data_IF_516988688979
#
_entry.id   IF_516988688979
#
_cell.length_a   1.000
_cell.length_b   1.000
_cell.length_c   1.000
_cell.angle_alpha   90.00
_cell.angle_beta   90.00
_cell.angle_gamma   90.00
#
_symmetry.space_group_name_H-M   'P 1'
#
loop_
_entity.id
_entity.type
_entity.pdbx_description
1 polymer ?
#
# COMPACT_ATOMS: atom_id res chain seq x y z
N UNK A 1 17.66 0.81 -37.82
CA UNK A 1 17.47 0.18 -36.32
C UNK A 1 18.45 0.81 -35.58
N UNK A 2 18.29 1.60 -35.16
CA UNK A 2 18.76 2.42 -34.28
C UNK A 2 18.70 1.76 -32.54
N UNK A 3 19.33 1.51 -31.66
CA UNK A 3 19.30 1.11 -30.15
C UNK A 3 19.24 2.42 -29.92
N UNK A 4 18.32 2.74 -29.11
CA UNK A 4 18.29 3.98 -28.23
C UNK A 4 19.37 3.08 -26.87
N UNK A 5 20.39 3.66 -26.28
CA UNK A 5 21.07 3.92 -25.02
C UNK A 5 19.87 3.73 -24.16
N UNK A 6 19.88 3.00 -22.89
CA UNK A 6 18.82 3.69 -21.94
C UNK A 6 19.85 4.76 -21.55
N UNK A 7 18.57 5.43 -21.31
CA UNK A 7 18.94 6.75 -20.94
C UNK A 7 19.51 7.06 -19.43
N UNK A 8 20.58 7.46 -19.07
CA UNK A 8 21.31 7.40 -18.01
C UNK A 8 20.87 8.74 -17.62
N UNK A 9 19.85 8.73 -16.50
CA UNK A 9 18.89 9.70 -16.03
C UNK A 9 18.42 9.91 -15.50
N UNK A 10 17.84 8.72 -14.72
CA UNK A 10 16.23 8.17 -13.67
C UNK A 10 16.75 7.87 -12.18
N UNK A 11 17.84 7.14 -12.11
CA UNK A 11 18.19 6.82 -11.14
C UNK A 11 18.99 7.90 -9.77
N UNK A 12 18.34 8.77 -10.32
CA UNK A 12 18.97 9.88 -9.02
C UNK A 12 18.20 11.36 -8.79
N UNK A 13 16.80 11.03 -9.57
CA UNK A 13 16.31 12.35 -9.41
C UNK A 13 14.88 12.36 -8.47
N UNK A 14 15.11 13.27 -7.06
CA UNK A 14 14.78 13.11 -6.15
C UNK A 14 13.48 14.65 -6.69
N UNK A 15 12.57 14.14 -6.79
CA UNK A 15 11.01 14.74 -7.32
C UNK A 15 10.74 15.24 -6.07
N UNK A 16 11.19 15.02 -4.74
CA UNK A 16 9.90 15.43 -3.41
C UNK A 16 10.45 16.75 -3.44
N UNK A 17 11.36 17.00 -3.44
CA UNK A 17 12.70 18.41 -3.60
C UNK A 17 11.24 19.75 -4.08
N UNK A 18 10.72 19.41 -5.08
CA UNK A 18 9.87 20.67 -5.05
C UNK A 18 8.77 20.61 -4.33
N UNK A 19 8.51 20.18 -2.90
CA UNK A 19 7.55 20.45 -1.89
C UNK A 19 8.24 20.45 -0.81
N UNK A 20 9.27 21.24 -0.67
CA UNK A 20 9.85 21.35 0.95
C UNK A 20 9.51 20.11 1.93
N UNK A 21 8.39 20.74 2.76
CA UNK A 21 7.87 20.21 3.88
C UNK A 21 7.50 18.51 3.55
N UNK A 22 7.25 18.09 2.36
CA UNK A 22 7.31 17.23 2.02
C UNK A 22 8.56 16.27 2.09
N UNK A 23 9.65 16.82 1.17
CA UNK A 23 11.10 16.44 1.40
C UNK A 23 12.20 16.37 2.62
N UNK A 24 11.34 17.24 3.79
CA UNK A 24 11.73 17.24 4.74
C UNK A 24 11.04 16.41 5.96
N UNK A 25 9.88 15.56 5.51
CA UNK A 25 9.22 14.64 6.29
C UNK A 25 9.80 13.15 5.72
N UNK A 26 9.86 12.89 4.21
CA UNK A 26 10.68 12.24 3.62
C UNK A 26 12.14 11.70 4.15
N UNK A 27 12.70 12.97 4.35
CA UNK A 27 13.97 12.61 4.97
C UNK A 27 13.99 12.26 6.95
N UNK A 28 13.12 12.76 7.50
CA UNK A 28 12.98 12.22 8.37
C UNK A 28 12.46 10.80 8.45
N UNK A 29 11.56 10.42 7.83
CA UNK A 29 11.31 8.34 7.61
C UNK A 29 12.77 7.91 7.25
N UNK A 30 13.30 8.07 5.97
CA UNK A 30 15.07 7.78 5.80
C UNK A 30 15.48 7.32 6.92
N UNK A 31 15.66 8.25 8.02
CA UNK A 31 15.95 7.84 9.43
C UNK A 31 15.31 6.79 10.28
N UNK A 32 14.22 5.92 10.11
CA UNK A 32 13.57 5.01 10.93
C UNK A 32 14.28 3.77 10.43
N UNK A 33 13.82 2.67 10.95
CA UNK A 33 14.48 1.39 11.56
C UNK A 33 13.49 0.98 9.97
N UNK A 34 11.77 1.00 10.43
CA UNK A 34 10.73 0.33 9.48
C UNK A 34 10.15 1.44 8.64
N UNK A 35 9.52 1.42 7.81
CA UNK A 35 8.41 2.84 7.59
C UNK A 35 7.80 1.77 6.79
N UNK A 36 6.33 2.37 6.82
CA UNK A 36 5.20 1.38 5.91
C UNK A 36 3.96 2.45 5.41
N UNK A 37 3.98 2.70 3.79
CA UNK A 37 3.33 3.42 3.34
C UNK A 37 1.95 2.74 3.23
N UNK A 38 0.75 3.75 4.24
CA UNK A 38 -0.39 3.63 3.75
C UNK A 38 -0.77 4.15 3.24
N UNK A 39 -2.39 3.98 2.18
CA UNK A 39 -2.93 4.23 1.54
C UNK A 39 -3.68 3.41 0.51
N UNK A 40 -4.72 3.85 -0.29
CA UNK A 40 -5.17 3.25 -1.81
C UNK A 40 -4.24 3.65 -2.82
N UNK A 41 -4.17 2.36 -4.04
CA UNK A 41 -3.69 2.48 -5.17
C UNK A 41 -3.88 4.18 -5.38
N UNK A 42 -2.81 5.03 -6.59
CA UNK A 42 -3.06 6.13 -7.07
C UNK A 42 -3.15 7.50 -6.13
N UNK A 43 -3.06 7.05 -4.62
CA UNK A 43 -2.22 8.19 -3.56
C UNK A 43 -0.71 8.24 -3.92
N UNK A 44 0.13 8.29 -4.79
CA UNK A 44 1.50 8.23 -4.91
C UNK A 44 2.49 7.71 -4.02
N UNK A 45 1.92 6.75 -3.22
CA UNK A 45 2.88 5.92 -2.57
C UNK A 45 4.07 5.22 -2.87
N UNK A 46 4.06 4.44 -4.31
CA UNK A 46 5.23 3.79 -5.00
C UNK A 46 6.09 4.95 -5.39
N UNK A 47 5.85 6.15 -5.79
CA UNK A 47 6.47 7.16 -5.64
C UNK A 47 7.10 7.67 -4.65
N UNK A 48 6.95 7.61 -3.24
CA UNK A 48 7.27 8.16 -2.10
C UNK A 48 7.97 6.81 -1.70
N UNK A 49 7.43 5.47 -1.72
CA UNK A 49 8.66 4.68 -1.52
C UNK A 49 10.37 4.79 -2.25
N UNK A 50 10.25 4.89 -3.41
CA UNK A 50 11.19 5.15 -4.19
C UNK A 50 12.06 6.31 -3.92
N UNK A 51 11.40 7.44 -3.51
CA UNK A 51 11.86 8.33 -3.13
C UNK A 51 12.71 8.76 -1.84
N UNK A 52 12.22 8.12 -1.13
CA UNK A 52 12.64 7.92 0.51
C UNK A 52 14.13 6.50 0.42
N UNK A 53 13.42 5.39 -0.82
CA UNK A 53 14.69 4.27 -1.05
C UNK A 53 16.02 5.49 -0.98
N UNK A 54 15.58 6.88 -2.22
CA UNK A 54 17.09 7.12 -2.53
C UNK A 54 17.74 7.66 -1.70
N UNK A 55 16.84 8.43 -0.84
CA UNK A 55 17.17 8.99 0.19
C UNK A 55 18.09 8.27 1.27
N UNK A 56 17.58 7.46 2.33
CA UNK A 56 18.29 6.49 3.06
C UNK A 56 19.63 5.81 2.04
N UNK A 57 19.49 5.19 1.25
CA UNK A 57 20.70 4.81 -0.20
C UNK A 57 21.90 5.96 0.18
N UNK A 58 21.26 7.18 -0.27
CA UNK A 58 22.59 8.27 -0.28
C UNK A 58 23.07 8.34 0.67
N UNK A 59 21.86 8.46 2.05
CA UNK A 59 23.06 8.23 3.35
C UNK A 59 23.46 7.16 3.70
N UNK A 60 23.73 6.05 2.76
CA UNK A 60 24.83 5.21 3.41
C UNK A 60 23.47 3.83 3.63
N UNK A 61 22.86 3.87 3.55
CA UNK A 61 21.53 3.04 4.87
C UNK A 61 21.22 1.72 3.70
N UNK A 62 21.46 0.21 4.05
CA UNK A 62 20.64 -0.52 3.02
C UNK A 62 19.21 -0.69 3.18
N UNK A 63 18.39 -0.63 2.22
CA UNK A 63 17.42 -0.83 2.01
C UNK A 63 16.46 -2.18 1.68
N UNK A 64 15.30 -2.38 2.30
CA UNK A 64 14.74 -3.69 2.13
C UNK A 64 13.45 -3.15 1.98
N UNK A 65 12.57 -3.99 0.93
CA UNK A 65 11.80 -3.82 0.51
C UNK A 65 10.10 -4.95 1.01
N UNK A 66 9.21 -4.42 1.41
CA UNK A 66 7.79 -5.25 1.49
C UNK A 66 7.00 -5.35 0.82
N UNK A 67 5.97 -5.51 -0.29
CA UNK A 67 5.49 -4.95 -1.28
C UNK A 67 4.14 -5.81 -1.29
N UNK A 68 3.11 -6.02 -1.43
CA UNK A 68 1.95 -6.42 -1.41
C UNK A 68 1.96 -7.30 -2.83
N UNK A 69 2.04 -6.43 -4.01
CA UNK A 69 2.15 -6.92 -5.09
C UNK A 69 3.40 -7.40 -5.59
N UNK A 70 4.62 -7.52 -4.83
CA UNK A 70 5.46 -8.71 -5.43
C UNK A 70 5.03 -10.49 -4.26
N UNK A 71 4.80 -9.63 -3.18
CA UNK A 71 4.26 -11.14 -2.28
C UNK A 71 3.25 -12.13 -2.68
N UNK A 72 2.16 -11.12 -3.35
CA UNK A 72 1.08 -11.72 -3.24
C UNK A 72 1.18 -12.85 -4.68
N UNK A 73 1.52 -12.79 -4.99
CA UNK A 73 2.01 -13.84 -6.49
C UNK A 73 2.50 -14.92 -6.14
N UNK A 74 3.31 -14.91 -5.43
CA UNK A 74 3.90 -16.12 -4.98
C UNK A 74 3.09 -17.17 -3.84
N UNK A 75 1.82 -16.29 -3.05
CA UNK A 75 0.72 -17.45 -2.30
C UNK A 75 -0.27 -18.04 -3.58
N UNK A 76 -0.33 -17.19 -4.68
CA UNK A 76 -1.27 -17.87 -5.62
C UNK A 76 -0.71 -18.71 -6.25
N UNK A 77 0.35 -18.80 -6.57
CA UNK A 77 1.20 -19.81 -7.17
C UNK A 77 1.62 -20.93 -6.79
N UNK A 78 1.60 -21.17 -5.48
CA UNK A 78 0.81 -22.66 -4.85
C UNK A 78 0.37 -23.45 -5.15
N UNK A 79 0.47 -24.81 -4.83
CA UNK A 79 -0.74 -25.65 -4.84
C UNK A 79 -1.74 -25.69 -4.11
N UNK A 80 -1.46 -25.01 -2.47
CA UNK A 80 -2.26 -24.27 -1.95
C UNK A 80 -3.14 -23.51 -2.39
N UNK A 81 -2.06 -22.61 -2.95
CA UNK A 81 -2.76 -21.30 -3.40
C UNK A 81 -4.31 -21.06 -3.90
N UNK A 82 -3.85 -22.20 -5.29
CA UNK A 82 -4.25 -22.54 -6.84
C UNK A 82 -5.66 -23.00 -6.21
N UNK A 83 -6.11 -23.14 -5.08
CA UNK A 83 -7.38 -23.57 -4.69
C UNK A 83 -8.60 -22.11 -3.95
N UNK A 84 -7.69 -21.01 -4.53
CA UNK A 84 -8.18 -19.85 -4.38
C UNK A 84 -8.26 -18.90 -4.92
N UNK A 85 -8.46 -19.36 -6.48
CA UNK A 85 -8.54 -18.47 -7.51
C UNK A 85 -9.37 -17.00 -7.43
N UNK A 86 -8.12 -15.93 -7.94
CA UNK A 86 -9.11 -15.10 -8.38
C UNK A 86 -10.65 -14.48 -8.54
N UNK A 87 -11.23 -14.21 -7.75
CA UNK A 87 -12.84 -13.69 -8.28
C UNK A 87 -12.72 -12.38 -8.70
N UNK A 88 -13.24 -12.04 -10.12
CA UNK A 88 -13.68 -10.05 -10.74
C UNK A 88 -12.04 -9.99 -10.34
N UNK A 89 -11.23 -10.44 -10.96
CA UNK A 89 -9.66 -9.78 -10.90
C UNK A 89 -9.17 -9.68 -9.14
N UNK A 90 -9.58 -10.33 -8.23
CA UNK A 90 -9.81 -9.92 -7.16
C UNK A 90 -9.03 -10.86 -5.91
N UNK A 91 -8.19 -10.61 -5.81
CA UNK A 91 -7.25 -12.09 -4.10
C UNK A 91 -8.41 -12.67 -3.48
N UNK A 92 -8.33 -13.69 -3.33
CA UNK A 92 -9.27 -14.62 -2.23
C UNK A 92 -9.26 -14.19 -1.18
N UNK A 93 -9.76 -13.82 -0.17
CA UNK A 93 -10.00 -13.60 1.40
C UNK A 93 -8.87 -14.60 2.28
N UNK A 94 -8.56 -15.85 1.59
CA UNK A 94 -7.87 -16.60 2.59
C UNK A 94 -5.93 -16.29 2.14
N UNK A 95 -6.05 -15.70 0.44
CA UNK A 95 -4.52 -15.76 0.19
C UNK A 95 -4.72 -14.38 1.04
N UNK A 96 -5.51 -13.15 1.41
CA UNK A 96 -5.31 -11.90 2.08
C UNK A 96 -4.70 -11.87 3.10
N UNK A 97 -5.60 -12.61 3.71
CA UNK A 97 -5.16 -12.84 5.29
C UNK A 97 -3.90 -13.99 5.56
N UNK A 98 -3.40 -14.50 4.57
CA UNK A 98 -2.36 -15.76 4.54
C UNK A 98 -1.30 -14.77 4.71
N UNK A 99 -1.21 -13.86 3.67
CA UNK A 99 0.12 -12.56 3.34
C UNK A 99 -0.20 -11.91 4.50
N UNK A 100 -0.79 -11.31 5.10
CA UNK A 100 -0.96 -10.85 6.12
C UNK A 100 -0.27 -11.41 7.21
N UNK A 101 -0.91 -12.44 7.61
CA UNK A 101 0.43 -13.01 8.78
C UNK A 101 1.67 -13.51 8.32
N UNK A 102 1.89 -13.32 7.30
CA UNK A 102 3.65 -14.20 6.85
C UNK A 102 3.98 -13.07 7.22
N UNK A 103 3.24 -11.53 6.59
CA UNK A 103 4.39 -10.31 6.75
C UNK A 103 4.66 -10.12 8.23
N UNK A 104 3.45 -10.13 8.89
CA UNK A 104 4.47 -10.22 10.27
C UNK A 104 5.40 -11.08 10.73
N UNK A 105 5.62 -12.17 10.52
CA UNK A 105 6.76 -13.07 10.64
C UNK A 105 7.86 -12.43 9.59
N UNK A 106 7.63 -11.92 8.71
CA UNK A 106 8.87 -11.38 7.68
C UNK A 106 9.37 -10.46 7.87
N UNK A 107 9.09 -9.47 9.01
CA UNK A 107 8.88 -8.42 9.43
C UNK A 107 10.22 -8.76 10.73
N UNK A 108 9.85 -9.57 11.44
CA UNK A 108 10.55 -10.35 13.01
C UNK A 108 11.72 -11.32 11.91
N UNK A 109 11.44 -11.95 10.76
CA UNK A 109 12.84 -12.38 10.04
C UNK A 109 13.47 -11.45 9.50
N UNK A 110 13.16 -10.94 9.40
CA UNK A 110 14.35 -9.76 8.55
C UNK A 110 14.76 -8.88 9.44
N UNK A 111 14.18 -8.24 11.06
CA UNK A 111 14.38 -7.82 11.96
C UNK A 111 15.83 -8.75 12.50
N UNK A 112 16.03 -9.91 12.41
CA UNK A 112 16.74 -10.84 13.02
C UNK A 112 17.90 -10.98 12.22
N UNK A 113 18.00 -11.01 10.88
CA UNK A 113 18.68 -11.24 10.41
C UNK A 113 19.71 -9.84 9.58
N UNK A 114 19.24 -8.41 9.93
CA UNK A 114 19.62 -7.43 10.06
C UNK A 114 19.56 -6.42 11.55
N UNK A 115 19.95 -6.79 12.33
CA UNK A 115 19.92 -6.53 13.69
C UNK A 115 20.39 -4.52 13.86
N UNK A 116 21.46 -4.42 12.27
CA UNK A 116 22.20 -2.72 12.80
C UNK A 116 21.02 -1.54 12.42
N UNK A 117 21.84 -0.98 13.00
CA UNK A 117 20.85 0.52 12.95
C UNK A 117 21.22 0.94 11.48
N UNK A 118 21.79 0.91 10.13
CA UNK A 118 22.01 0.81 9.18
C UNK A 118 20.77 0.29 7.89
N UNK A 119 20.27 -0.85 8.42
CA UNK A 119 19.17 -1.44 7.69
C UNK A 119 18.23 -0.64 7.69
N UNK A 120 17.18 -0.33 6.93
CA UNK A 120 15.33 0.00 7.01
C UNK A 120 14.81 -0.66 6.03
N UNK A 121 13.62 -1.26 6.66
CA UNK A 121 12.41 -1.73 5.96
C UNK A 121 11.42 -1.06 5.46
N UNK A 122 11.33 -0.63 4.29
CA UNK A 122 10.26 0.09 3.74
C UNK A 122 9.23 -0.69 2.74
N UNK A 123 8.04 -0.65 3.57
CA UNK A 123 6.77 -1.19 3.02
C UNK A 123 5.44 -0.86 2.22
N UNK A 124 4.88 -0.97 1.63
CA UNK A 124 3.60 -0.74 0.78
C UNK A 124 2.72 -1.55 1.30
N UNK A 125 1.61 -0.51 2.35
CA UNK A 125 0.44 -1.26 2.81
C UNK A 125 -0.80 -0.84 2.27
N UNK A 126 -1.41 -1.47 1.33
CA UNK A 126 -3.00 -0.80 1.07
C UNK A 126 -3.88 -1.22 2.11
N UNK A 127 -4.20 -1.97 2.67
CA UNK A 127 -4.50 -2.07 3.93
C UNK A 127 -6.33 -2.09 3.69
N UNK A 128 -6.74 -1.25 2.51
CA UNK A 128 -8.21 -1.48 2.47
C UNK A 128 -8.21 -3.14 1.09
N UNK A 129 -9.51 -3.63 1.96
CA UNK A 129 -10.27 -5.18 1.28
C UNK A 129 -8.87 -6.68 2.33
N UNK A 130 -8.35 -6.01 3.35
CA UNK A 130 -7.54 -6.74 3.98
C UNK A 130 -6.15 -7.02 3.41
N UNK A 131 -5.25 -6.27 2.78
CA UNK A 131 -4.29 -6.46 2.30
C UNK A 131 -3.17 -5.97 3.07
N UNK A 132 -2.27 -6.67 4.12
CA UNK A 132 -1.29 -6.73 5.19
C UNK A 132 -2.19 -5.43 6.14
N UNK A 133 -3.41 -5.59 6.39
CA UNK A 133 -3.72 -4.75 7.53
C UNK A 133 -3.61 -6.01 9.07
N UNK A 134 -3.48 -6.97 9.03
CA UNK A 134 -2.32 -7.96 10.19
C UNK A 134 -1.09 -6.63 10.38
N UNK A 135 -0.69 -6.10 9.77
CA UNK A 135 0.32 -5.07 10.62
C UNK A 135 0.00 -4.00 11.03
N UNK A 136 -1.37 -3.62 10.62
CA UNK A 136 -1.97 -2.70 11.99
C UNK A 136 -2.49 -3.16 13.08
N UNK A 137 -2.91 -4.33 13.17
CA UNK A 137 -3.52 -4.94 14.29
C UNK A 137 -2.95 -5.24 15.43
N UNK A 138 -3.12 -4.99 16.32
CA UNK A 138 -2.46 -5.54 17.62
C UNK A 138 -2.81 -7.35 17.81
N UNK A 139 -1.54 -7.86 18.03
CA UNK A 139 -1.51 -9.00 17.81
C UNK A 139 -0.23 -9.83 18.74
N UNK A 140 -0.91 -10.99 19.54
CA UNK A 140 0.24 -10.92 20.65
C UNK A 140 1.50 -12.52 20.03
N UNK A 141 2.29 -11.72 19.32
CA UNK A 141 3.41 -12.43 18.21
C UNK A 141 4.35 -11.63 18.14
N UNK A 142 5.71 -12.32 17.88
CA UNK A 142 6.89 -11.41 17.73
C UNK A 142 7.27 -10.33 17.13
N UNK A 143 6.38 -9.89 16.13
CA UNK A 143 6.01 -8.85 15.25
C UNK A 143 5.61 -7.48 15.95
N UNK A 144 4.17 -7.57 17.09
CA UNK A 144 4.40 -6.74 17.86
C UNK A 144 4.95 -5.48 18.71
N UNK A 145 6.07 -5.70 19.16
CA UNK A 145 7.33 -4.97 19.63
C UNK A 145 8.06 -4.17 18.92
N UNK A 146 8.06 -5.12 17.26
CA UNK A 146 8.62 -4.07 16.33
C UNK A 146 7.84 -3.37 15.85
N UNK A 147 6.73 -3.39 15.72
CA UNK A 147 5.37 -2.89 14.92
C UNK A 147 5.19 -1.56 15.63
N UNK A 148 4.77 -1.48 17.16
CA UNK A 148 4.49 -0.52 17.90
C UNK A 148 5.83 0.20 18.09
N UNK A 149 7.10 0.01 17.93
CA UNK A 149 8.44 0.96 18.60
C UNK A 149 7.95 1.88 17.49
N UNK A 150 8.73 3.15 18.54
CA UNK A 150 9.27 4.37 18.16
C UNK A 150 9.80 4.61 16.90
N UNK A 151 10.05 3.67 16.13
CA UNK A 151 11.05 4.04 15.16
C UNK A 151 10.95 2.77 14.37
N UNK A 152 9.56 1.85 14.18
CA UNK A 152 8.44 1.79 13.17
C UNK A 152 7.20 3.47 12.75
N UNK A 153 7.18 3.53 11.51
CA UNK A 153 6.44 4.79 11.62
C UNK A 153 5.49 3.87 10.35
N UNK A 154 4.14 4.62 10.55
CA UNK A 154 3.03 4.29 9.34
C UNK A 154 2.85 5.19 8.57
N UNK A 155 3.23 5.59 7.37
CA UNK A 155 3.20 7.25 6.29
C UNK A 155 1.67 6.83 5.98
N UNK A 156 0.58 7.79 5.94
CA UNK A 156 -0.34 7.97 5.56
C UNK A 156 -0.10 8.61 4.29
N UNK A 157 -0.30 8.52 3.09
CA UNK A 157 -0.40 9.46 1.93
C UNK A 157 -1.81 9.97 1.67
N UNK A 158 -1.92 11.45 1.78
CA UNK A 158 -3.05 12.08 1.39
C UNK A 158 -2.60 13.08 0.52
N UNK A 159 -3.40 12.47 -0.59
CA UNK A 159 -3.23 13.59 -1.66
C UNK A 159 -4.67 14.58 -1.61
N UNK A 160 -4.25 15.90 -2.12
CA UNK A 160 -5.10 17.08 -1.74
C UNK A 160 -6.27 16.78 -3.13
N UNK A 161 -7.64 16.43 -3.08
CA UNK A 161 -8.13 16.45 -4.19
C UNK A 161 -7.72 16.93 -5.95
N UNK A 162 -7.33 18.30 -5.93
CA UNK A 162 -6.41 18.10 -7.06
C UNK A 162 -5.46 17.01 -7.41
N UNK A 163 -4.41 17.12 -6.56
CA UNK A 163 -3.36 15.82 -6.79
C UNK A 163 -4.01 14.69 -6.59
N UNK A 164 -4.77 14.16 -6.49
CA UNK A 164 -5.51 13.02 -6.52
C UNK A 164 -6.40 12.46 -7.93
N UNK A 165 -6.72 14.02 -8.76
CA UNK A 165 -7.25 14.21 -9.96
C UNK A 165 -6.20 13.75 -10.70
N UNK A 166 -5.47 14.76 -10.40
CA UNK A 166 -4.34 14.54 -11.26
C UNK A 166 -3.66 12.75 -11.61
N UNK A 167 -3.32 12.33 -10.22
CA UNK A 167 -3.09 11.02 -10.56
C UNK A 167 -3.56 9.66 -10.60
N UNK A 168 -5.10 10.11 -10.54
CA UNK A 168 -6.41 9.41 -11.68
C UNK A 168 -6.05 9.52 -12.84
N UNK A 169 -5.98 10.92 -13.72
CA UNK A 169 -6.38 11.03 -15.01
C UNK A 169 -4.46 10.40 -15.59
N UNK A 170 -3.18 11.17 -15.00
CA UNK A 170 -2.42 10.40 -15.32
C UNK A 170 -1.96 8.56 -15.40
N UNK A 171 -2.63 7.49 -14.27
CA UNK A 171 -2.74 6.66 -14.82
C UNK A 171 -4.19 5.87 -15.71
N UNK A 172 -4.96 6.70 -15.93
CA UNK A 172 -5.57 6.64 -17.23
C UNK A 172 -5.12 7.01 -18.85
N UNK A 173 -3.95 7.67 -18.56
CA UNK A 173 -3.08 8.18 -19.57
C UNK A 173 -2.17 7.05 -19.65
N UNK A 174 -1.44 6.72 -19.08
CA UNK A 174 -0.63 5.93 -18.80
C UNK A 174 -1.18 4.25 -18.92
N UNK A 175 -2.46 3.40 -18.77
CA UNK A 175 -3.12 2.23 -19.08
C UNK A 175 -3.23 2.88 -20.70
N UNK A 176 -3.46 3.59 -21.22
CA UNK A 176 -3.76 3.54 -22.58
C UNK A 176 -2.30 3.56 -23.54
N UNK A 177 -1.64 4.35 -23.05
CA UNK A 177 0.16 5.08 -23.33
C UNK A 177 1.01 4.52 -22.60
N UNK A 178 1.52 3.33 -22.04
CA UNK A 178 2.78 3.08 -20.96
C UNK A 178 3.65 3.61 -21.23
N UNK A 179 4.69 4.44 -20.45
CA UNK A 179 6.17 4.69 -20.65
C UNK A 179 6.72 3.72 -19.99
N UNK A 180 6.37 2.49 -19.29
CA UNK A 180 6.95 1.44 -18.98
C UNK A 180 6.17 0.37 -18.80
N UNK A 181 6.68 -0.75 -19.26
CA UNK A 181 5.52 -1.96 -19.62
C UNK A 181 4.80 -2.22 -18.22
N UNK A 182 5.27 -1.95 -17.14
CA UNK A 182 5.09 -2.15 -15.28
C UNK A 182 3.26 -1.45 -15.42
N UNK A 183 3.42 -0.69 -16.09
CA UNK A 183 1.59 0.56 -16.07
C UNK A 183 1.00 -0.23 -16.59
N UNK A 184 0.75 -1.37 -17.24
CA UNK A 184 -0.29 -2.33 -18.24
C UNK A 184 -0.79 -2.85 -16.64
N UNK A 185 -0.15 -3.01 -15.69
CA UNK A 185 -0.25 -4.57 -14.53
C UNK A 185 -0.94 -3.17 -13.51
N UNK A 186 -1.15 -2.02 -13.31
CA UNK A 186 -1.57 -1.58 -12.26
C UNK A 186 -3.03 -1.61 -12.28
N UNK A 187 -3.78 -1.20 -11.17
CA UNK A 187 -4.89 -1.53 -10.90
C UNK A 187 -5.83 -0.64 -11.69
N UNK A 188 -6.63 -0.99 -12.49
CA UNK A 188 -7.47 0.33 -13.13
C UNK A 188 -8.23 1.38 -12.83
N UNK A 189 -8.82 1.96 -13.35
CA UNK A 189 -10.13 3.16 -12.87
C UNK A 189 -11.00 2.75 -12.33
N UNK A 190 -11.66 1.22 -12.56
CA UNK A 190 -12.78 0.82 -12.04
C UNK A 190 -12.58 0.24 -10.50
N UNK A 191 -11.16 -0.69 -10.64
CA UNK A 191 -10.83 -0.88 -8.71
C UNK A 191 -10.06 0.36 -8.41
N UNK A 192 -9.93 1.48 -8.59
CA UNK A 192 -9.81 2.70 -7.89
C UNK A 192 -10.79 3.24 -7.40
N UNK A 193 -11.99 3.32 -7.60
CA UNK A 193 -13.01 3.58 -7.45
C UNK A 193 -13.59 3.02 -6.19
N UNK A 194 -13.70 1.46 -6.49
CA UNK A 194 -14.89 0.38 -5.98
C UNK A 194 -13.78 -0.17 -4.58
N UNK A 195 -12.69 0.54 -4.69
CA UNK A 195 -11.80 0.90 -3.10
C UNK A 195 -11.84 2.29 -2.70
N UNK A 196 -12.45 3.25 -3.59
CA UNK A 196 -12.55 4.52 -2.52
C UNK A 196 -14.14 4.36 -1.95
N UNK A 197 -14.87 3.56 -2.52
CA UNK A 197 -15.86 3.24 -1.96
C UNK A 197 -16.14 2.55 -0.68
N UNK A 198 -15.09 1.30 -0.38
CA UNK A 198 -14.84 0.69 0.80
C UNK A 198 -14.10 1.69 1.61
N UNK A 199 -13.49 2.67 1.49
CA UNK A 199 -13.01 3.11 2.78
C UNK A 199 -14.16 4.35 3.18
N UNK A 200 -15.24 5.09 2.00
CA UNK A 200 -16.35 5.53 2.46
C UNK A 200 -17.34 4.55 3.22
N UNK A 201 -17.80 3.15 2.78
CA UNK A 201 -18.44 2.52 4.07
C UNK A 201 -17.54 2.69 5.11
N UNK A 202 -16.31 2.07 5.14
CA UNK A 202 -15.57 2.06 6.47
C UNK A 202 -15.99 3.56 7.36
N UNK A 203 -15.91 4.26 6.51
CA UNK A 203 -16.28 5.74 7.25
C UNK A 203 -17.31 5.87 7.71
N UNK A 204 -18.27 5.10 7.55
CA UNK A 204 -19.86 5.05 7.93
C UNK A 204 -19.57 4.43 9.10
N UNK A 205 -19.18 3.09 9.01
CA UNK A 205 -19.41 2.18 9.70
C UNK A 205 -18.45 2.30 11.08
N UNK A 206 -17.78 3.32 10.91
CA UNK A 206 -16.81 4.21 11.96
C UNK A 206 -17.43 4.87 12.58
N UNK A 207 -18.47 5.67 12.47
CA UNK A 207 -19.38 6.91 12.90
C UNK A 207 -18.16 8.05 12.26
N UNK A 208 -17.77 8.17 11.39
CA UNK A 208 -16.89 9.29 10.91
C UNK A 208 -17.43 9.74 10.07
N UNK A 209 -17.78 11.36 10.18
CA UNK A 209 -18.72 12.19 9.48
C UNK A 209 -17.83 12.36 8.20
N UNK A 210 -19.01 12.15 7.35
CA UNK A 210 -18.64 12.23 5.60
C UNK A 210 -19.11 13.34 5.47
N UNK A 211 -19.62 14.55 6.31
CA UNK A 211 -20.74 15.91 5.68
C UNK A 211 -21.84 15.42 4.67
N UNK A 212 -22.46 16.87 4.12
CA UNK A 212 -23.34 16.44 3.39
C UNK A 212 -22.96 16.12 1.84
N UNK A 213 -21.87 15.01 1.86
CA UNK A 213 -21.32 14.60 0.49
C UNK A 213 -21.90 13.35 0.63
N UNK A 214 -23.01 13.75 0.47
CA UNK A 214 -23.82 12.13 0.41
C UNK A 214 -23.23 11.47 -1.38
N UNK A 215 -23.23 9.92 -1.08
CA UNK A 215 -23.66 9.65 -2.14
C UNK A 215 -24.54 9.73 -3.38
N UNK A 216 -24.52 10.33 -4.52
CA UNK A 216 -25.13 10.35 -5.35
C UNK A 216 -25.62 9.47 -5.38
N UNK A 217 -26.97 9.07 -4.52
CA UNK A 217 -28.03 7.45 -4.76
C UNK A 217 -29.22 7.81 -4.27
N UNK A 218 -29.98 8.87 -3.54
CA UNK A 218 -31.33 9.34 -2.98
C UNK A 218 -32.13 10.38 -3.63
N UNK A 219 -31.28 10.38 -5.02
CA UNK A 219 -32.71 10.87 -5.89
C UNK A 219 -32.65 10.21 -7.63
N UNK A 220 -32.99 8.73 -7.65
CA UNK A 220 -33.09 8.71 -9.58
C UNK A 220 -32.12 8.06 -9.41
N UNK A 221 -30.69 7.84 -9.19
CA UNK A 221 -29.59 7.41 -10.10
C UNK A 221 -29.75 6.19 -9.46
N UNK A 222 -29.14 5.06 -10.57
CA UNK A 222 -29.16 3.44 -10.19
C UNK A 222 -27.84 3.82 -9.28
N UNK A 223 -27.67 2.47 -8.07
CA UNK A 223 -26.71 2.85 -6.94
C UNK A 223 -25.69 1.88 -8.18
N UNK A 224 -24.50 2.75 -8.13
CA UNK A 224 -23.37 2.59 -8.36
C UNK A 224 -23.04 3.45 -10.08
N UNK A 225 -23.62 4.06 -10.10
CA UNK A 225 -23.25 5.40 -11.56
C UNK A 225 -22.66 5.87 -10.99
N UNK A 226 -22.70 7.19 -10.26
CA UNK A 226 -22.11 8.46 -9.60
C UNK A 226 -20.67 8.11 -8.88
N UNK A 227 -20.10 9.10 -9.33
CA UNK A 227 -18.09 8.87 -8.91
C UNK A 227 -18.50 9.37 -7.17
N UNK A 228 -18.24 8.00 -6.24
CA UNK A 228 -17.71 8.86 -4.90
C UNK A 228 -16.97 9.72 -4.64
N UNK A 229 -17.11 10.96 -4.33
CA UNK A 229 -16.10 12.45 -4.23
C UNK A 229 -15.28 11.79 -3.24
N UNK A 230 -13.89 11.97 -3.86
CA UNK A 230 -12.84 12.21 -3.00
C UNK A 230 -12.62 13.24 -1.50
N UNK A 231 -12.98 12.85 -0.34
CA UNK A 231 -12.85 13.94 0.78
C UNK A 231 -11.31 13.39 0.87
N UNK A 232 -9.90 14.12 1.60
CA UNK A 232 -8.52 14.12 2.30
C UNK A 232 -9.01 13.55 3.48
N UNK A 233 -10.43 14.36 4.29
CA UNK A 233 -10.26 14.23 5.83
C UNK A 233 -10.90 13.27 6.13
N UNK A 234 -11.93 12.62 5.58
CA UNK A 234 -12.76 11.40 5.90
C UNK A 234 -11.48 10.38 5.54
N UNK A 235 -11.25 10.34 4.35
CA UNK A 235 -9.94 9.43 3.65
C UNK A 235 -9.15 9.26 4.80
N UNK A 236 -8.15 10.27 5.64
CA UNK A 236 -7.29 10.48 6.78
C UNK A 236 -8.01 9.57 7.81
N UNK A 237 -9.22 10.22 8.04
CA UNK A 237 -9.61 9.63 9.81
C UNK A 237 -9.59 8.29 9.50
N UNK A 238 -10.03 7.85 8.33
CA UNK A 238 -10.33 6.37 8.14
C UNK A 238 -9.08 5.31 8.40
N UNK A 239 -8.13 5.85 7.89
CA UNK A 239 -6.71 5.12 8.34
C UNK A 239 -5.92 5.92 9.17
N UNK A 240 -6.05 6.67 10.35
CA UNK A 240 -5.74 6.94 11.34
C UNK A 240 -6.41 6.20 12.25
N UNK A 241 -7.75 5.78 12.27
CA UNK A 241 -8.69 4.82 12.98
C UNK A 241 -8.05 3.42 12.86
N UNK A 242 -7.64 3.20 11.60
CA UNK A 242 -7.52 1.69 11.37
C UNK A 242 -5.42 1.61 11.76
N UNK A 243 -4.92 2.61 12.25
CA UNK A 243 -3.18 2.58 12.55
C UNK A 243 -3.71 2.97 13.93
N UNK A 244 -4.40 3.12 15.09
CA UNK A 244 -4.53 3.73 16.23
C UNK A 244 -3.76 3.07 17.08
N UNK A 245 -3.42 2.12 16.70
CA UNK A 245 -2.28 1.08 17.85
C UNK A 245 -0.52 1.32 16.95
N UNK A 246 -0.72 2.52 16.16
CA UNK A 246 0.42 2.26 15.58
C UNK A 246 1.26 3.63 15.53
N UNK A 247 2.38 3.82 15.47
CA UNK A 247 3.02 5.48 14.83
C UNK A 247 2.90 5.89 13.61
N UNK A 248 1.89 6.96 13.59
CA UNK A 248 1.68 7.87 12.15
C UNK A 248 2.12 8.81 12.26
N UNK A 249 2.58 8.89 11.05
CA UNK A 249 2.78 10.24 9.88
C UNK A 249 1.78 10.55 8.68
N UNK A 250 1.25 11.55 9.01
CA UNK A 250 0.84 12.46 7.54
C UNK A 250 1.12 13.19 7.10
N UNK A 251 1.60 12.36 5.91
CA UNK A 251 1.72 12.96 4.44
C UNK A 251 1.39 13.73 3.38
N UNK A 252 0.68 15.00 3.75
CA UNK A 252 -0.23 15.58 2.84
C UNK A 252 0.53 15.97 1.18
N UNK A 253 0.14 15.78 0.43
CA UNK A 253 0.57 15.91 -1.00
C UNK A 253 -0.88 16.98 -1.33
N UNK A 254 0.36 18.44 -1.68
CA UNK A 254 -0.88 19.41 -1.91
C UNK A 254 0.22 20.14 -3.21
N UNK A 255 1.29 19.21 -3.85
CA UNK A 255 1.83 19.88 -4.79
C UNK A 255 1.90 18.37 -5.34
N UNK A 256 1.62 19.03 -6.90
CA UNK A 256 2.07 17.67 -8.14
C UNK A 256 3.29 18.21 -8.19
N UNK A 257 4.04 17.07 -7.81
CA UNK A 257 5.30 16.43 -8.17
C UNK A 257 5.28 16.63 -10.15
N UNK A 258 7.23 17.10 -10.16
CA UNK A 258 7.09 16.64 -12.20
C UNK A 258 7.79 15.74 -11.88
N UNK A 259 6.43 14.68 -12.34
CA UNK A 259 6.51 13.35 -13.06
C UNK A 259 5.90 13.00 -14.22
N UNK A 260 5.32 14.13 -14.94
CA UNK A 260 4.99 13.67 -16.26
C UNK A 260 5.19 13.63 -17.66
N UNK A 261 6.45 12.91 -17.14
CA UNK A 261 7.21 12.61 -18.51
C UNK A 261 8.13 11.04 -18.34
N UNK A 262 7.97 10.97 -16.93
CA UNK A 262 8.43 9.87 -16.36
C UNK A 262 7.48 8.92 -15.94
N UNK A 263 7.37 7.20 -15.77
CA UNK A 263 6.88 6.33 -14.96
C UNK A 263 7.13 6.38 -13.67
N UNK A 264 6.80 5.92 -12.81
CA UNK A 264 7.12 5.95 -11.04
C UNK A 264 7.53 5.03 -11.41
N UNK A 265 7.77 3.84 -12.23
CA UNK A 265 8.94 2.61 -12.49
C UNK A 265 10.41 3.21 -12.64
N UNK A 266 10.26 4.57 -13.72
CA UNK A 266 12.07 4.82 -13.48
C UNK A 266 12.50 5.58 -12.27
N UNK A 267 11.87 5.47 -11.57
CA UNK A 267 12.42 6.29 -10.02
C UNK A 267 12.36 4.60 -9.18
N UNK A 268 12.26 3.47 -10.20
CA UNK A 268 12.78 2.53 -9.07
C UNK A 268 14.40 1.86 -8.54
N UNK A 269 14.49 2.02 -7.66
CA UNK A 269 15.64 1.60 -7.05
C UNK A 269 15.58 0.22 -7.20
N UNK A 270 17.09 -0.50 -7.68
CA UNK A 270 17.02 -2.08 -7.15
C UNK A 270 16.96 -2.44 -5.67
N UNK A 271 16.22 -2.76 -5.40
CA UNK A 271 16.53 -3.57 -3.60
C UNK A 271 15.71 -4.86 -3.01
N UNK A 272 16.66 -5.35 -2.00
CA UNK A 272 15.56 -6.77 -1.76
C UNK A 272 14.79 -6.81 -1.50
N UNK A 273 13.36 -7.78 -2.13
CA UNK A 273 12.03 -7.29 -1.33
C UNK A 273 12.22 -9.20 -0.42
N UNK A 274 11.58 -8.80 0.35
CA UNK A 274 11.06 -9.40 1.38
C UNK A 274 9.81 -10.34 0.41
N UNK A 275 9.97 -11.37 -0.15
CA UNK A 275 9.41 -12.49 -0.81
C UNK A 275 9.22 -14.25 -0.30
N UNK A 276 7.66 -14.16 0.13
CA UNK A 276 7.56 -15.68 0.71
C UNK A 276 8.53 -16.50 -0.18
N UNK A 277 8.50 -17.47 0.57
CA UNK A 277 9.37 -19.00 -0.01
C UNK A 277 7.81 -19.51 -0.45
N UNK A 278 8.12 -20.75 -1.50
CA UNK A 278 6.65 -21.48 -1.63
C UNK A 278 6.15 -22.34 -0.61
N UNK A 279 6.89 -22.67 0.57
CA UNK A 279 6.80 -23.43 1.58
C UNK A 279 6.24 -22.34 2.91
N UNK A 280 6.78 -21.27 2.93
CA UNK A 280 6.24 -20.18 3.82
C UNK A 280 4.17 -19.68 3.09
N UNK A 281 4.95 -19.73 2.33
CA UNK A 281 3.51 -19.24 1.84
C UNK A 281 1.87 -19.93 1.85
N UNK A 282 2.52 -21.84 1.33
CA UNK A 282 1.47 -22.85 2.04
C UNK A 282 1.37 -22.76 2.92
N UNK A 283 2.13 -22.86 3.96
CA UNK A 283 1.84 -23.07 5.75
C UNK A 283 1.00 -21.95 6.28
N UNK A 284 1.31 -20.26 5.85
CA UNK A 284 0.38 -19.77 5.68
C UNK A 284 -1.34 -19.84 5.45
N UNK A 285 -1.43 -20.53 4.30
CA UNK A 285 -2.59 -20.90 3.97
C UNK A 285 -3.12 -22.16 4.58
N UNK A 286 -2.22 -23.11 5.21
CA UNK A 286 -3.17 -23.59 5.84
C UNK A 286 -3.18 -23.50 7.41
N UNK A 287 -2.25 -22.83 7.53
CA UNK A 287 -2.65 -21.80 8.96
C UNK A 287 -4.30 -20.91 8.95
N UNK A 288 -4.49 -20.43 8.02
CA UNK A 288 -5.30 -19.70 7.83
C UNK A 288 -7.05 -20.88 7.89
N UNK A 289 -6.70 -21.82 7.11
CA UNK A 289 -7.62 -22.63 6.95
C UNK A 289 -7.84 -23.32 8.13
N UNK A 290 -7.12 -23.70 8.76
CA UNK A 290 -6.85 -24.24 10.14
C UNK A 290 -7.59 -23.45 11.32
N UNK A 291 -7.52 -22.16 11.38
CA UNK A 291 -8.03 -21.37 12.19
C UNK A 291 -9.45 -20.33 11.99
N UNK A 292 -9.36 -20.62 10.45
CA UNK A 292 -11.11 -20.19 10.41
C UNK A 292 -11.85 -21.47 9.20
N UNK A 293 -12.40 -22.53 10.46
CA UNK A 293 -13.44 -23.55 9.60
C UNK A 293 -14.32 -22.75 8.95
N UNK A 294 -14.92 -22.06 9.75
CA UNK A 294 -16.54 -21.83 8.74
C UNK A 294 -15.66 -20.29 8.07
N UNK A 295 -16.35 -20.59 6.61
CA UNK A 295 -16.06 -19.48 5.60
C UNK A 295 -16.85 -18.58 5.82
N UNK A 296 -17.86 -18.51 6.06
CA UNK A 296 -19.24 -16.79 6.06
C UNK A 296 -18.60 -16.57 7.15
N UNK A 297 -18.33 -16.71 8.54
CA UNK A 297 -17.90 -16.10 9.21
C UNK A 297 -16.28 -15.50 9.04
N UNK A 298 -15.68 -16.02 8.69
CA UNK A 298 -14.42 -15.58 7.74
C UNK A 298 -14.33 -14.05 6.88
N UNK A 299 -15.31 -14.61 6.07
CA UNK A 299 -15.33 -13.75 4.86
C UNK A 299 -16.55 -12.45 5.91
N UNK A 300 -17.08 -12.60 6.58
CA UNK A 300 -17.69 -11.17 7.16
C UNK A 300 -16.56 -10.67 8.08
N UNK A 301 -15.68 -11.14 8.42
CA UNK A 301 -14.33 -11.13 9.56
C UNK A 301 -13.17 -10.28 8.34
N UNK A 302 -13.47 -10.79 7.08
CA UNK A 302 -12.16 -10.38 5.62
C UNK A 302 -13.05 -8.87 5.64
N UNK A 303 -14.42 -8.90 5.32
CA UNK A 303 -14.86 -7.45 5.09
C UNK A 303 -14.77 -6.55 5.65
N UNK A 304 -14.81 -6.61 7.24
CA UNK A 304 -14.20 -5.47 8.44
C UNK A 304 -13.12 -4.92 8.34
N UNK A 305 -12.24 -5.15 7.46
CA UNK A 305 -10.77 -4.81 7.40
C UNK A 305 -10.33 -3.70 8.42
N UNK A 306 -11.21 -2.66 8.54
CA UNK A 306 -11.34 -1.89 9.28
C UNK A 306 -11.03 -1.64 10.55
N UNK A 307 -11.64 -2.90 11.16
CA UNK A 307 -11.98 -3.29 12.72
C UNK A 307 -10.64 -3.77 13.04
N UNK A 308 -10.03 -2.88 13.83
CA UNK A 308 -8.13 -3.10 13.77
C UNK A 308 -8.21 -3.16 15.54
#
# INVERSE_FOLDING_TARGET
>A
MTRREPAEGGAGRLVVQADQRLAGQIRYLSGQRMVFFAGLPGTGKSLLVHQLAHLASGAGRSVHLLQWDVARPVFEATAAGRRYPLADGVTHSVIRRAAGLWARRAVVAWNDRHPEARHLLVGETPFVGNRFVELARPLDDGAESLLSAPSCRFAIAVPSPEVRRFLVALRERRAASPLHPREREDAPPRVLRDMLREVFEAARRLGIDIGSTGLPGERGARPGDAPTPYDPSVYRRVYETVLRHRNVDVLSLDVILPTDSLSVYDFAVARPDLIPTETEAEESIREVERRYPDATRFEAEIGRWWEV
#
